data_IF_655160212813
#
_entry.id   IF_655160212813
#
_cell.length_a   1.000
_cell.length_b   1.000
_cell.length_c   1.000
_cell.angle_alpha   90.00
_cell.angle_beta   90.00
_cell.angle_gamma   90.00
#
_symmetry.space_group_name_H-M   'P 1'
#
loop_
_entity.id
_entity.type
_entity.pdbx_description
1 polymer ?
#
# COMPACT_ATOMS: atom_id res chain seq x y z
N UNK A 1 -3.65 -5.61 -22.94
CA UNK A 1 -2.48 -6.72 -22.93
C UNK A 1 -2.31 -6.71 -21.69
N UNK A 2 -1.51 -5.47 -21.40
CA UNK A 2 -0.62 -4.83 -19.73
C UNK A 2 -1.69 -5.03 -18.66
N UNK A 3 -2.72 -4.47 -18.64
CA UNK A 3 -3.67 -4.33 -17.55
C UNK A 3 -4.60 -5.75 -17.21
N UNK A 4 -4.11 -6.83 -18.34
CA UNK A 4 -4.91 -8.05 -18.02
C UNK A 4 -3.41 -9.38 -17.43
N UNK A 5 -2.70 -8.51 -17.12
CA UNK A 5 -1.14 -9.54 -16.62
C UNK A 5 -1.20 -9.09 -15.48
N UNK A 6 -1.83 -7.50 -14.98
CA UNK A 6 -1.62 -7.52 -13.43
C UNK A 6 -2.56 -7.97 -12.94
N UNK A 7 -4.15 -8.47 -13.80
CA UNK A 7 -5.25 -9.27 -13.37
C UNK A 7 -4.79 -10.66 -12.90
N UNK A 8 -4.01 -11.09 -13.69
CA UNK A 8 -3.93 -13.03 -13.71
C UNK A 8 -2.85 -13.31 -12.90
N UNK A 9 -2.36 -12.50 -11.83
CA UNK A 9 -1.72 -12.37 -10.13
C UNK A 9 -2.63 -12.08 -9.33
N UNK A 10 -3.16 -12.31 -9.25
CA UNK A 10 -4.94 -11.78 -8.77
C UNK A 10 -6.33 -13.11 -8.44
N UNK A 11 -5.66 -14.31 -8.97
CA UNK A 11 -6.31 -15.51 -8.47
C UNK A 11 -5.91 -16.05 -7.28
N UNK A 12 -6.87 -15.62 -6.06
CA UNK A 12 -6.98 -16.16 -4.89
C UNK A 12 -7.16 -17.71 -4.80
N UNK A 13 -5.73 -18.09 -4.64
CA UNK A 13 -5.63 -19.71 -3.98
C UNK A 13 -5.87 -19.64 -2.43
N UNK A 14 -7.09 -20.25 -2.27
CA UNK A 14 -8.18 -20.69 -1.31
C UNK A 14 -7.60 -21.90 -0.99
N UNK A 15 -7.47 -22.81 -0.37
CA UNK A 15 -7.06 -24.13 0.40
C UNK A 15 -8.21 -24.38 0.32
N UNK A 16 -9.18 -25.27 -0.42
CA UNK A 16 -9.92 -26.19 0.37
C UNK A 16 -9.90 -27.30 -0.06
N UNK A 17 -9.15 -27.82 0.82
CA UNK A 17 -8.97 -29.85 1.05
C UNK A 17 -10.22 -30.34 1.36
N UNK A 18 -10.32 -31.01 0.25
CA UNK A 18 -11.53 -32.78 1.19
C UNK A 18 -10.94 -33.59 0.35
N UNK A 19 -9.86 -34.23 0.82
CA UNK A 19 -9.86 -35.67 0.29
C UNK A 19 -11.25 -37.03 0.78
N UNK A 20 -11.45 -37.59 -0.26
CA UNK A 20 -12.37 -38.75 0.04
C UNK A 20 -12.12 -39.42 -0.74
N UNK A 21 -11.30 -40.56 -0.57
CA UNK A 21 -12.18 -42.24 -0.48
C UNK A 21 -12.35 -42.59 -2.08
N UNK A 22 -11.65 -43.25 -2.57
CA UNK A 22 -12.03 -44.80 -2.89
C UNK A 22 -10.89 -45.90 -2.95
N UNK A 23 -11.32 -47.10 -2.28
CA UNK A 23 -11.05 -48.38 -2.20
C UNK A 23 -9.93 -48.78 -3.32
N UNK A 24 -9.50 -50.47 -2.85
CA UNK A 24 -8.40 -50.88 -3.23
C UNK A 24 -8.23 -52.21 -4.14
N UNK A 25 -7.15 -52.56 -4.76
CA UNK A 25 -6.73 -54.36 -4.96
C UNK A 25 -5.81 -54.50 -5.34
N UNK A 26 -4.76 -55.61 -4.52
CA UNK A 26 -3.43 -55.88 -5.22
C UNK A 26 -2.44 -56.54 -3.57
N UNK A 27 -3.08 -58.31 -3.57
CA UNK A 27 -2.44 -59.03 -2.91
C UNK A 27 -1.34 -59.13 -3.49
N UNK A 28 -0.33 -59.41 -2.10
CA UNK A 28 0.16 -60.90 -2.28
C UNK A 28 1.61 -61.00 -1.41
N UNK A 29 1.56 -61.77 -0.90
CA UNK A 29 2.77 -62.62 -0.19
C UNK A 29 3.56 -62.09 0.46
N UNK A 30 3.86 -62.23 2.12
CA UNK A 30 4.63 -63.17 2.95
C UNK A 30 6.19 -63.14 2.99
N UNK A 31 6.18 -62.62 4.69
CA UNK A 31 7.14 -63.32 5.53
C UNK A 31 7.50 -63.02 6.44
N UNK A 32 7.04 -63.64 7.99
CA UNK A 32 7.36 -63.54 8.83
C UNK A 32 8.93 -64.55 9.53
N UNK A 33 9.61 -63.79 10.22
CA UNK A 33 9.27 -64.53 11.41
C UNK A 33 9.42 -63.61 12.55
N UNK A 34 9.02 -63.64 13.49
CA UNK A 34 9.12 -63.71 15.03
C UNK A 34 10.29 -63.18 15.69
N UNK A 35 9.75 -62.31 16.84
CA UNK A 35 11.24 -62.12 17.91
C UNK A 35 10.30 -61.84 18.95
N UNK A 36 10.06 -62.45 19.83
CA UNK A 36 9.73 -62.02 21.38
C UNK A 36 10.52 -61.78 22.45
N UNK A 37 10.70 -60.65 22.38
CA UNK A 37 11.54 -59.56 23.66
C UNK A 37 10.21 -59.08 24.91
N UNK A 38 9.80 -59.99 25.74
CA UNK A 38 9.22 -58.99 26.97
C UNK A 38 9.72 -58.20 27.98
N UNK A 39 8.62 -57.28 28.72
CA UNK A 39 9.11 -56.67 29.90
C UNK A 39 9.77 -54.89 29.30
N UNK A 40 8.99 -53.71 30.07
CA UNK A 40 8.57 -53.68 30.94
C UNK A 40 7.60 -52.10 31.22
N UNK A 41 6.44 -52.25 31.55
CA UNK A 41 5.75 -50.86 31.93
C UNK A 41 6.59 -50.44 33.34
N UNK A 42 6.20 -49.17 33.47
CA UNK A 42 6.80 -48.15 34.86
C UNK A 42 5.22 -47.42 34.52
N UNK A 43 4.46 -47.85 35.08
CA UNK A 43 3.48 -46.72 35.29
C UNK A 43 4.21 -45.74 36.07
N UNK A 44 4.13 -44.01 35.80
CA UNK A 44 4.54 -43.10 35.93
C UNK A 44 3.52 -42.03 35.52
N UNK A 45 2.76 -41.78 36.73
CA UNK A 45 1.50 -40.30 36.61
C UNK A 45 3.08 -38.98 36.89
N UNK A 46 2.97 -38.30 35.55
CA UNK A 46 3.32 -36.76 35.92
C UNK A 46 2.11 -36.26 34.96
N UNK A 47 1.16 -35.64 35.68
CA UNK A 47 0.69 -34.17 34.87
C UNK A 47 1.51 -33.43 34.48
N UNK A 48 1.76 -33.29 32.91
CA UNK A 48 2.20 -32.34 32.69
C UNK A 48 1.28 -31.44 32.02
N UNK A 49 1.25 -30.49 32.67
CA UNK A 49 0.32 -29.13 32.94
C UNK A 49 0.14 -28.73 31.33
N UNK A 50 -0.82 -28.36 30.78
CA UNK A 50 -0.75 -27.79 29.82
C UNK A 50 -0.23 -26.54 29.37
N UNK A 51 0.71 -25.82 28.48
CA UNK A 51 0.86 -24.15 28.53
C UNK A 51 -0.19 -23.88 28.21
N UNK A 52 -1.39 -23.65 28.59
CA UNK A 52 -2.06 -21.81 28.57
C UNK A 52 -0.95 -21.00 28.72
N UNK A 53 -0.44 -20.73 27.64
CA UNK A 53 0.47 -19.49 27.20
C UNK A 53 -0.56 -18.82 26.43
N UNK A 54 -0.79 -18.14 26.95
CA UNK A 54 -1.72 -17.04 26.29
C UNK A 54 -0.31 -15.71 26.85
N UNK A 55 0.26 -16.59 25.45
CA UNK A 55 0.99 -15.26 25.28
C UNK A 55 0.48 -14.25 24.28
N UNK A 56 -0.29 -13.47 24.92
CA UNK A 56 -1.11 -12.36 24.86
C UNK A 56 0.22 -11.26 23.80
N UNK A 57 0.37 -11.57 22.56
CA UNK A 57 1.45 -10.61 22.07
C UNK A 57 1.10 -9.18 22.43
N UNK A 58 2.19 -8.74 23.66
CA UNK A 58 2.07 -6.73 23.70
C UNK A 58 2.31 -6.23 22.61
N UNK A 59 1.83 -6.87 21.38
CA UNK A 59 2.09 -5.70 20.31
C UNK A 59 0.26 -4.88 20.24
N UNK A 60 0.26 -3.70 20.44
CA UNK A 60 -1.31 -3.32 19.88
C UNK A 60 -1.96 -4.21 18.83
N UNK A 61 -3.14 -4.51 18.86
CA UNK A 61 -3.45 -4.88 17.84
C UNK A 61 -4.95 -4.26 17.23
N UNK A 62 -4.70 -3.45 16.08
CA UNK A 62 -6.11 -2.75 15.90
C UNK A 62 -6.79 -3.79 15.56
N UNK A 63 -7.93 -2.98 15.30
CA UNK A 63 -9.51 -3.50 14.45
C UNK A 63 -9.25 -4.23 13.36
N UNK A 64 -9.87 -5.35 12.96
CA UNK A 64 -10.22 -6.23 11.80
C UNK A 64 -10.44 -5.15 10.48
N UNK A 65 -11.85 -4.22 11.05
CA UNK A 65 -12.47 -3.39 10.22
C UNK A 65 -11.25 -1.97 9.68
N UNK A 66 -10.18 -2.12 10.71
CA UNK A 66 -9.12 -0.70 10.26
C UNK A 66 -8.51 -1.25 9.79
N UNK A 67 -7.75 -2.60 9.37
CA UNK A 67 -6.57 -3.09 8.61
C UNK A 67 -6.91 -3.47 7.24
N UNK A 68 -8.74 -3.36 7.02
CA UNK A 68 -8.97 -3.95 5.86
C UNK A 68 -9.48 -1.98 5.15
N UNK A 69 -9.39 -0.79 6.15
CA UNK A 69 -9.11 0.46 5.17
C UNK A 69 -7.96 0.75 4.47
N UNK A 70 -6.46 -0.22 5.95
CA UNK A 70 -5.23 0.63 5.41
C UNK A 70 -5.24 -0.35 4.40
N UNK A 71 -5.89 -1.35 3.95
CA UNK A 71 -5.47 -2.51 2.85
C UNK A 71 -5.93 -2.00 1.65
N UNK A 72 -7.39 -1.41 1.71
CA UNK A 72 -7.86 -0.59 0.83
C UNK A 72 -7.17 0.94 0.20
N UNK A 73 -6.86 1.41 1.17
CA UNK A 73 -6.15 2.61 1.16
C UNK A 73 -4.67 1.75 0.03
N UNK A 74 -3.69 1.34 0.78
CA UNK A 74 -2.60 0.92 -0.08
C UNK A 74 -3.07 0.20 -1.34
N UNK A 75 -4.07 -0.65 -1.50
CA UNK A 75 -3.98 -0.72 -2.83
C UNK A 75 -4.73 0.22 -4.14
N UNK A 76 -5.34 1.22 -3.31
CA UNK A 76 -5.44 2.06 -4.12
C UNK A 76 -4.34 3.21 -4.52
N UNK A 77 -3.30 3.48 -3.42
CA UNK A 77 -2.08 4.41 -3.85
C UNK A 77 -1.29 3.14 -4.54
N UNK A 78 -1.07 1.79 -4.58
CA UNK A 78 -0.41 1.46 -5.51
C UNK A 78 -0.86 1.26 -6.92
N UNK A 79 -2.27 1.19 -7.29
CA UNK A 79 -2.95 1.50 -8.68
C UNK A 79 -2.42 2.87 -8.99
N UNK A 80 -2.91 3.62 -8.08
CA UNK A 80 -2.45 5.55 -8.55
C UNK A 80 -0.56 5.04 -8.90
N UNK A 81 0.76 4.58 -8.27
CA UNK A 81 1.89 4.58 -8.35
C UNK A 81 1.73 4.15 -9.83
N UNK A 82 0.96 3.20 -10.06
CA UNK A 82 1.86 2.27 -11.38
C UNK A 82 0.75 3.05 -12.73
N UNK A 83 -0.46 3.68 -12.54
CA UNK A 83 -0.70 4.58 -13.24
C UNK A 83 -0.10 5.60 -13.79
N UNK A 84 0.65 6.32 -13.02
CA UNK A 84 1.60 7.40 -12.72
C UNK A 84 2.73 6.83 -13.84
N UNK A 85 3.15 6.10 -13.32
CA UNK A 85 4.54 4.95 -14.18
C UNK A 85 3.42 4.83 -15.78
N UNK A 86 2.55 4.52 -15.88
CA UNK A 86 2.10 3.99 -17.38
C UNK A 86 1.42 5.12 -18.33
N UNK A 87 1.09 7.01 -17.33
CA UNK A 87 0.99 7.74 -18.02
C UNK A 87 2.32 8.58 -18.52
N UNK A 88 3.72 8.17 -17.66
CA UNK A 88 4.82 9.14 -17.96
C UNK A 88 5.25 8.47 -19.49
N UNK A 89 4.99 6.98 -19.65
CA UNK A 89 5.67 6.25 -20.90
C UNK A 89 5.06 6.74 -22.44
N UNK A 90 4.28 7.20 -22.84
CA UNK A 90 3.75 8.00 -24.09
C UNK A 90 4.72 8.97 -24.11
N UNK A 91 4.92 9.95 -23.07
CA UNK A 91 5.54 11.31 -22.82
C UNK A 91 6.85 11.26 -23.14
N UNK A 92 7.60 9.81 -22.89
CA UNK A 92 9.34 9.93 -22.83
C UNK A 92 9.29 8.86 -24.49
N UNK A 93 8.50 8.70 -25.09
CA UNK A 93 8.73 7.80 -26.67
C UNK A 93 9.13 8.84 -27.72
N UNK A 94 8.39 10.56 -27.02
CA UNK A 94 8.80 11.31 -28.61
C UNK A 94 10.22 12.09 -28.47
N UNK A 95 11.35 11.76 -27.95
CA UNK A 95 12.01 12.48 -27.44
C UNK A 95 12.15 13.35 -27.40
N UNK A 96 11.28 14.08 -26.73
CA UNK A 96 10.85 15.54 -26.39
C UNK A 96 10.91 15.84 -24.97
N UNK A 97 12.12 16.85 -24.81
CA UNK A 97 12.56 17.00 -23.60
C UNK A 97 11.33 17.54 -22.73
N UNK A 98 10.30 18.25 -23.32
CA UNK A 98 8.86 19.17 -23.10
C UNK A 98 8.03 18.08 -22.23
N UNK A 99 8.01 16.85 -23.41
CA UNK A 99 6.75 15.92 -23.02
C UNK A 99 6.13 15.62 -21.35
N UNK A 100 7.65 15.25 -20.92
CA UNK A 100 7.84 14.35 -19.39
C UNK A 100 7.49 15.76 -18.31
N UNK A 101 7.74 16.91 -18.79
CA UNK A 101 8.04 18.60 -17.89
C UNK A 101 6.16 18.17 -18.03
N UNK A 102 5.33 18.15 -19.12
CA UNK A 102 3.76 17.96 -19.07
C UNK A 102 3.13 17.41 -18.17
N UNK A 103 4.02 16.09 -18.29
CA UNK A 103 3.03 14.73 -17.38
C UNK A 103 3.10 15.48 -16.40
N UNK A 104 4.33 15.59 -15.55
CA UNK A 104 4.76 16.15 -14.29
C UNK A 104 3.75 16.92 -13.86
N UNK A 105 3.87 17.97 -14.41
CA UNK A 105 3.32 19.40 -14.18
C UNK A 105 0.92 18.71 -13.67
N UNK A 106 1.04 17.73 -14.94
CA UNK A 106 -0.46 17.13 -14.72
C UNK A 106 -0.76 16.35 -13.51
N UNK A 107 0.58 15.65 -13.58
CA UNK A 107 0.59 14.81 -12.13
C UNK A 107 0.18 15.60 -10.95
N UNK A 108 1.03 16.55 -10.50
CA UNK A 108 1.18 17.89 -9.77
C UNK A 108 -0.24 18.22 -9.13
N UNK A 109 -0.72 18.76 -10.32
CA UNK A 109 -1.93 19.47 -10.64
C UNK A 109 -3.15 18.39 -9.71
N UNK A 110 -3.43 16.82 -10.60
CA UNK A 110 -4.28 16.40 -10.15
C UNK A 110 -3.52 15.86 -8.52
N UNK A 111 -3.15 15.53 -7.95
CA UNK A 111 -2.86 15.50 -6.87
C UNK A 111 -3.18 16.41 -5.85
N UNK A 112 -2.52 17.89 -6.65
CA UNK A 112 -3.41 18.87 -5.70
C UNK A 112 -4.65 19.19 -5.57
N UNK A 113 -5.38 18.70 -6.43
CA UNK A 113 -6.64 19.00 -6.44
C UNK A 113 -7.36 17.89 -5.42
N UNK A 114 -7.11 16.49 -5.81
CA UNK A 114 -7.47 15.99 -4.46
C UNK A 114 -6.79 15.77 -3.03
N UNK A 115 -6.16 15.92 -2.73
CA UNK A 115 -5.03 16.08 -1.68
C UNK A 115 -5.97 17.66 -0.90
N UNK A 116 -6.17 18.95 -1.61
CA UNK A 116 -6.95 20.31 -1.17
C UNK A 116 -8.22 19.48 -0.98
N UNK A 117 -8.74 18.93 -1.59
CA UNK A 117 -10.40 18.34 -1.29
C UNK A 117 -10.22 17.81 -0.18
N UNK A 118 -9.52 16.36 -0.41
CA UNK A 118 -9.26 15.68 1.11
C UNK A 118 -9.15 16.24 2.46
N UNK A 119 -8.30 17.32 2.27
CA UNK A 119 -7.92 17.97 3.35
C UNK A 119 -8.90 19.37 4.24
N UNK A 120 -9.68 19.80 3.17
CA UNK A 120 -10.89 20.27 3.58
C UNK A 120 -11.95 19.51 3.94
N UNK A 121 -12.20 18.27 3.59
CA UNK A 121 -12.73 17.25 4.24
C UNK A 121 -12.86 16.52 5.91
N UNK A 122 -11.46 16.30 5.51
CA UNK A 122 -10.69 16.11 6.83
C UNK A 122 -10.38 17.33 7.79
N UNK A 123 -10.34 18.46 7.53
CA UNK A 123 -10.13 19.59 9.28
C UNK A 123 -11.67 19.74 9.21
N UNK A 124 -12.58 20.44 8.56
CA UNK A 124 -13.63 20.25 8.24
C UNK A 124 -14.89 19.20 9.77
N UNK A 125 -14.35 17.39 9.28
CA UNK A 125 -14.92 16.79 9.94
C UNK A 125 -14.40 16.83 11.37
N UNK A 126 -12.70 16.93 11.48
CA UNK A 126 -12.05 17.32 12.38
C UNK A 126 -12.27 18.48 13.73
N UNK A 127 -13.24 19.19 13.45
CA UNK A 127 -13.25 20.40 14.24
C UNK A 127 -12.14 21.31 14.18
N UNK A 128 -11.45 21.45 13.60
CA UNK A 128 -9.99 21.93 13.38
C UNK A 128 -10.21 23.66 14.13
N UNK A 129 -9.97 23.67 15.36
CA UNK A 129 -9.53 24.52 16.33
C UNK A 129 -9.03 25.23 15.30
N UNK A 130 -8.00 25.54 14.55
CA UNK A 130 -7.48 26.34 13.07
C UNK A 130 -8.10 27.02 12.29
N UNK A 131 -9.66 27.71 12.21
CA UNK A 131 -9.70 28.39 11.47
C UNK A 131 -9.06 28.88 10.06
N UNK A 132 -7.96 29.41 10.45
CA UNK A 132 -7.17 30.01 9.65
C UNK A 132 -6.55 28.14 8.58
N UNK A 133 -6.15 27.55 9.22
CA UNK A 133 -5.75 26.39 8.60
C UNK A 133 -7.11 25.91 7.55
N UNK A 134 -7.89 25.79 8.33
CA UNK A 134 -9.21 25.15 7.11
C UNK A 134 -9.13 26.24 6.44
N UNK A 135 -9.44 27.67 6.34
CA UNK A 135 -9.90 28.55 5.27
C UNK A 135 -8.44 28.73 4.32
N UNK A 136 -7.09 27.89 4.67
CA UNK A 136 -6.31 28.19 3.84
C UNK A 136 -6.54 27.16 2.78
N UNK A 137 -6.70 25.77 3.01
CA UNK A 137 -6.93 24.69 2.43
C UNK A 137 -8.33 25.22 0.95
N UNK A 138 -9.44 25.43 1.88
CA UNK A 138 -10.59 25.93 0.97
C UNK A 138 -10.32 27.04 -0.18
N UNK A 139 -9.02 27.70 0.16
CA UNK A 139 -8.60 28.72 -1.16
C UNK A 139 -8.03 28.21 -1.79
N UNK A 140 -6.67 26.96 -1.17
CA UNK A 140 -6.16 26.28 -2.21
C UNK A 140 -6.75 25.10 -3.15
N UNK A 141 -7.81 24.73 -2.41
CA UNK A 141 -9.05 24.10 -3.47
C UNK A 141 -9.81 24.45 -4.84
N UNK A 142 -10.20 25.60 -3.85
CA UNK A 142 -10.96 26.72 -5.20
C UNK A 142 -10.38 27.19 -6.40
N UNK A 143 -8.58 27.21 -6.12
CA UNK A 143 -7.60 27.35 -7.01
C UNK A 143 -7.41 26.27 -7.99
N UNK A 144 -7.26 25.10 -7.38
CA UNK A 144 -7.05 24.04 -8.06
C UNK A 144 -8.52 23.44 -8.80
N UNK A 145 -9.48 23.89 -8.48
CA UNK A 145 -10.74 23.44 -9.01
C UNK A 145 -11.02 24.63 -9.86
N UNK A 146 -10.40 25.69 -10.18
CA UNK A 146 -10.46 26.88 -10.96
C UNK A 146 -9.12 26.13 -11.83
N UNK A 147 -8.21 25.86 -12.02
CA UNK A 147 -6.98 25.19 -12.76
C UNK A 147 -7.65 23.98 -13.29
N UNK A 148 -8.44 23.12 -12.83
CA UNK A 148 -8.85 22.18 -13.12
C UNK A 148 -9.73 22.26 -14.32
N UNK A 149 -11.15 23.36 -13.97
CA UNK A 149 -11.54 23.29 -15.31
C UNK A 149 -11.19 24.26 -16.68
N UNK A 150 -10.08 24.68 -16.60
CA UNK A 150 -8.99 25.79 -17.48
C UNK A 150 -7.75 24.67 -18.28
N UNK A 151 -8.07 23.61 -17.32
CA UNK A 151 -7.12 22.40 -17.64
C UNK A 151 -7.19 21.89 -19.25
N UNK A 152 -6.03 21.64 -20.04
CA UNK A 152 -6.08 21.11 -21.26
C UNK A 152 -6.28 19.56 -21.08
N UNK A 153 -7.34 19.10 -21.63
CA UNK A 153 -7.94 17.35 -21.24
C UNK A 153 -7.32 16.45 -21.74
N UNK A 154 -6.52 17.02 -23.18
CA UNK A 154 -5.54 16.30 -23.69
C UNK A 154 -4.20 15.71 -22.68
N UNK A 155 -3.84 16.08 -21.65
CA UNK A 155 -2.72 16.21 -21.10
C UNK A 155 -2.81 14.70 -20.14
N UNK A 156 -4.25 14.41 -19.89
CA UNK A 156 -4.97 12.89 -19.33
C UNK A 156 -5.37 12.81 -20.52
N UNK A 157 -4.86 12.10 -21.16
CA UNK A 157 -5.46 11.10 -22.42
C UNK A 157 -6.31 10.38 -22.30
N UNK A 158 -6.14 9.25 -21.19
CA UNK A 158 -7.16 8.29 -20.82
C UNK A 158 -7.74 8.89 -20.13
N UNK A 159 -7.98 9.55 -18.97
CA UNK A 159 -8.47 10.02 -17.70
C UNK A 159 -8.02 9.17 -16.50
N UNK A 160 -7.01 8.35 -16.94
CA UNK A 160 -7.14 6.81 -16.11
C UNK A 160 -6.54 7.33 -14.88
N UNK A 161 -5.51 8.54 -14.78
CA UNK A 161 -4.81 9.03 -14.05
C UNK A 161 -5.30 9.65 -13.23
N UNK A 162 -5.89 11.16 -13.34
CA UNK A 162 -7.22 11.18 -12.81
C UNK A 162 -7.70 10.16 -11.93
N UNK A 163 -8.81 9.44 -12.58
CA UNK A 163 -9.39 8.28 -11.95
C UNK A 163 -8.69 7.27 -11.13
N UNK A 164 -7.24 7.41 -10.88
CA UNK A 164 -6.81 6.36 -10.08
C UNK A 164 -6.19 7.81 -8.66
N UNK A 165 -5.53 8.73 -9.41
CA UNK A 165 -5.32 9.58 -7.99
C UNK A 165 -6.87 10.34 -7.02
N UNK A 166 -7.82 10.10 -7.47
CA UNK A 166 -9.43 10.62 -7.30
C UNK A 166 -9.27 9.20 -5.92
N UNK A 167 -9.21 8.12 -6.91
CA UNK A 167 -9.68 6.91 -5.84
C UNK A 167 -8.72 6.70 -5.06
N UNK A 168 -7.55 6.70 -4.87
CA UNK A 168 -6.71 7.45 -3.81
C UNK A 168 -6.88 7.59 -2.97
N UNK A 169 -7.58 9.00 -3.27
CA UNK A 169 -7.40 10.16 -2.12
C UNK A 169 -8.84 9.71 -1.27
N UNK A 170 -10.00 8.93 -1.99
CA UNK A 170 -11.31 8.77 -1.76
C UNK A 170 -11.06 7.60 -0.78
N UNK A 171 -10.33 6.68 -0.72
CA UNK A 171 -9.35 5.76 0.08
C UNK A 171 -9.14 6.19 0.61
N UNK A 172 -8.30 7.07 1.23
CA UNK A 172 -8.03 7.58 2.38
C UNK A 172 -8.74 8.26 3.38
N UNK A 173 -9.75 9.06 2.71
CA UNK A 173 -11.24 9.60 2.75
C UNK A 173 -11.74 8.85 4.37
N UNK A 174 -11.96 7.70 3.31
CA UNK A 174 -12.54 6.35 4.34
C UNK A 174 -11.65 5.89 4.86
N UNK A 175 -10.73 6.09 5.14
CA UNK A 175 -9.92 5.43 6.55
C UNK A 175 -9.73 5.92 7.64
N UNK A 176 -9.79 7.63 7.47
CA UNK A 176 -9.80 8.52 8.00
C UNK A 176 -10.81 8.74 8.98
N UNK A 177 -12.05 8.23 8.21
CA UNK A 177 -13.49 8.11 9.21
C UNK A 177 -13.46 6.75 10.25
N UNK A 178 -13.06 6.08 9.81
CA UNK A 178 -12.44 4.99 10.68
C UNK A 178 -11.22 4.71 11.99
N UNK A 179 -10.51 5.66 11.54
CA UNK A 179 -9.29 6.07 12.12
C UNK A 179 -9.69 6.82 13.20
N UNK A 180 -10.47 7.96 12.91
CA UNK A 180 -11.05 9.13 13.62
C UNK A 180 -11.80 8.22 14.89
N UNK A 181 -12.74 7.05 14.60
CA UNK A 181 -13.36 6.46 15.77
C UNK A 181 -12.60 5.75 16.18
N UNK A 182 -11.60 5.25 15.95
CA UNK A 182 -10.75 3.74 16.93
C UNK A 182 -10.07 5.44 17.84
N UNK A 183 -9.42 6.61 17.65
CA UNK A 183 -8.85 6.77 18.21
C UNK A 183 -9.93 7.93 19.12
N UNK A 184 -10.91 8.10 19.21
CA UNK A 184 -12.04 8.06 20.28
C UNK A 184 -12.63 7.27 21.36
N UNK A 185 -12.27 6.21 20.41
CA UNK A 185 -12.37 4.76 21.35
C UNK A 185 -11.53 4.43 22.59
N UNK A 186 -10.08 4.69 21.65
CA UNK A 186 -9.04 4.23 22.48
C UNK A 186 -8.16 5.01 23.67
N UNK A 187 -8.40 6.35 23.78
CA UNK A 187 -7.86 7.44 24.39
C UNK A 187 -8.12 7.33 25.92
N UNK A 188 -8.78 6.44 26.19
CA UNK A 188 -9.12 5.70 27.81
C UNK A 188 -8.38 4.58 28.44
N UNK A 189 -7.55 3.77 27.32
CA UNK A 189 -7.33 2.53 27.28
C UNK A 189 -5.97 1.67 27.18
N UNK A 190 -5.23 2.59 26.37
CA UNK A 190 -3.86 2.12 26.00
C UNK A 190 -2.29 3.16 26.53
N UNK A 191 -2.07 1.83 27.93
CA UNK A 191 -0.66 2.32 28.18
C UNK A 191 0.26 2.18 27.01
N UNK A 192 0.92 3.15 26.01
CA UNK A 192 1.81 2.98 24.94
C UNK A 192 2.83 3.90 25.14
N UNK A 193 3.94 3.40 25.39
CA UNK A 193 4.84 4.16 25.24
C UNK A 193 5.40 5.03 23.63
N UNK A 194 5.03 6.58 23.87
CA UNK A 194 4.74 7.35 22.94
C UNK A 194 6.39 7.40 22.32
N UNK A 195 7.34 7.73 22.96
CA UNK A 195 9.04 7.73 22.18
C UNK A 195 9.04 6.55 21.27
N UNK A 196 8.72 5.15 22.03
CA UNK A 196 8.94 3.74 21.45
C UNK A 196 8.24 4.15 20.09
N UNK A 197 6.99 4.22 19.79
CA UNK A 197 5.77 4.24 18.86
C UNK A 197 6.87 5.51 17.79
N UNK A 198 6.83 6.74 17.75
CA UNK A 198 7.72 7.55 17.61
C UNK A 198 8.71 7.18 16.66
N UNK A 199 9.88 6.24 17.22
CA UNK A 199 11.49 6.33 16.78
C UNK A 199 10.72 5.24 15.76
N UNK A 200 9.78 4.04 16.47
CA UNK A 200 8.89 3.15 15.22
C UNK A 200 8.70 3.60 13.78
N UNK A 201 8.07 4.44 13.89
CA UNK A 201 7.41 5.43 12.80
C UNK A 201 8.68 5.90 11.95
N UNK A 202 9.41 6.88 12.39
CA UNK A 202 10.91 7.16 12.04
C UNK A 202 11.61 6.21 11.21
N UNK A 203 11.74 4.92 11.90
CA UNK A 203 12.53 4.51 10.79
C UNK A 203 12.01 3.46 10.35
N UNK A 204 10.41 3.49 10.10
CA UNK A 204 9.78 3.21 8.52
C UNK A 204 9.53 3.80 7.61
N UNK A 205 9.58 5.67 8.26
CA UNK A 205 9.57 6.40 6.93
C UNK A 205 11.00 6.30 6.50
N UNK A 206 11.48 6.38 7.24
CA UNK A 206 13.18 6.30 6.62
C UNK A 206 12.80 5.34 5.76
N UNK A 207 12.94 3.90 5.67
CA UNK A 207 12.96 2.71 4.97
C UNK A 207 11.93 3.12 3.43
N UNK A 208 11.06 4.16 3.64
CA UNK A 208 9.89 4.35 2.81
C UNK A 208 10.66 5.15 1.65
N UNK A 209 11.69 6.31 2.35
CA UNK A 209 12.30 6.93 1.67
C UNK A 209 13.33 6.25 0.87
N UNK A 210 14.29 5.23 1.62
CA UNK A 210 15.03 4.85 0.37
C UNK A 210 14.25 3.85 -0.43
N UNK A 211 13.37 2.90 -0.14
CA UNK A 211 12.19 2.60 -1.29
C UNK A 211 12.04 3.25 -2.16
N UNK A 212 11.07 4.28 -1.95
CA UNK A 212 11.06 5.57 -3.25
C UNK A 212 12.16 5.86 -4.41
N UNK A 213 13.21 6.08 -3.90
CA UNK A 213 14.83 6.48 -4.53
C UNK A 213 15.05 5.22 -5.27
N UNK A 214 14.80 4.16 -4.53
CA UNK A 214 14.91 2.91 -6.14
C UNK A 214 13.52 2.72 -6.90
N UNK A 215 12.46 2.90 -6.57
CA UNK A 215 11.33 3.17 -6.99
C UNK A 215 11.51 4.02 -8.46
N UNK A 216 11.60 5.71 -7.99
CA UNK A 216 12.56 6.13 -9.39
C UNK A 216 13.46 5.58 -10.07
N UNK A 217 14.57 5.25 -9.56
CA UNK A 217 15.52 4.71 -10.50
C UNK A 217 15.29 3.48 -11.11
N UNK A 218 14.22 2.82 -10.83
CA UNK A 218 13.86 1.73 -12.00
C UNK A 218 12.89 2.07 -12.60
N UNK A 219 11.86 3.12 -12.22
CA UNK A 219 10.72 3.56 -13.17
C UNK A 219 11.66 4.38 -14.51
N UNK A 220 12.85 5.05 -13.88
CA UNK A 220 13.76 5.31 -15.14
C UNK A 220 14.56 4.31 -16.55
N UNK A 221 14.68 3.27 -15.68
CA UNK A 221 15.43 2.09 -16.05
C UNK A 221 14.23 1.51 -17.17
N UNK A 222 13.12 1.31 -16.80
CA UNK A 222 11.61 1.13 -17.29
C UNK A 222 11.51 1.70 -18.35
N UNK A 223 11.02 3.08 -18.32
CA UNK A 223 11.29 3.77 -19.06
C UNK A 223 12.56 3.68 -21.00
N UNK A 224 13.57 3.60 -20.30
CA UNK A 224 14.46 3.59 -20.95
C UNK A 224 14.64 2.12 -22.05
N UNK A 225 13.79 1.06 -21.05
CA UNK A 225 13.99 -0.46 -21.46
C UNK A 225 12.42 -0.21 -22.80
N UNK A 226 11.75 0.29 -22.22
CA UNK A 226 10.26 0.39 -23.00
C UNK A 226 10.81 1.34 -24.63
N UNK A 227 11.52 2.51 -23.79
CA UNK A 227 11.85 3.16 -25.52
C UNK A 227 12.53 2.10 -26.50
N UNK A 228 13.47 1.37 -26.03
CA UNK A 228 14.68 0.45 -26.97
C UNK A 228 13.49 -0.56 -27.44
N UNK A 229 12.65 -1.19 -26.72
CA UNK A 229 11.60 -2.01 -27.04
C UNK A 229 11.05 -1.19 -28.45
N UNK A 230 10.68 -0.28 -28.29
CA UNK A 230 9.69 0.22 -29.05
C UNK A 230 10.33 0.42 -30.41
N UNK A 231 11.26 1.09 -30.36
CA UNK A 231 12.61 1.40 -31.43
C UNK A 231 12.89 -0.11 -32.24
N UNK A 232 12.74 -0.91 -31.64
CA UNK A 232 12.83 -2.04 -32.57
C UNK A 232 11.97 -3.17 -31.98
N UNK A 233 10.62 -3.21 -32.54
CA UNK A 233 9.42 -3.98 -31.47
C UNK A 233 9.80 -5.80 -32.23
N UNK A 234 10.30 -5.92 -33.24
CA UNK A 234 10.74 -7.10 -33.72
C UNK A 234 11.99 -8.08 -33.13
N UNK A 235 13.00 -7.29 -31.94
CA UNK A 235 14.01 -7.71 -31.20
C UNK A 235 13.51 -8.40 -30.11
N UNK A 236 13.21 -9.69 -30.20
CA UNK A 236 12.89 -10.63 -28.56
C UNK A 236 13.35 -10.31 -27.22
N UNK A 237 14.90 -10.31 -27.63
CA UNK A 237 15.50 -9.94 -25.77
C UNK A 237 15.34 -8.65 -25.45
N UNK A 238 14.99 -7.51 -26.48
CA UNK A 238 14.53 -5.97 -26.20
C UNK A 238 13.19 -6.56 -25.32
N UNK A 239 12.20 -6.99 -25.97
CA UNK A 239 10.34 -7.19 -25.59
C UNK A 239 11.17 -8.07 -23.90
N UNK A 240 11.96 -8.80 -23.83
CA UNK A 240 12.25 -9.64 -22.37
C UNK A 240 12.68 -8.43 -21.52
N UNK A 241 13.54 -7.83 -22.11
CA UNK A 241 14.18 -6.56 -20.82
C UNK A 241 13.18 -5.70 -21.02
N UNK A 242 12.70 -5.34 -21.42
CA UNK A 242 10.97 -4.41 -21.12
C UNK A 242 10.31 -5.07 -20.33
N UNK A 243 9.90 -6.48 -20.15
CA UNK A 243 8.90 -6.88 -19.45
C UNK A 243 9.55 -7.06 -17.95
N UNK A 244 11.52 -7.65 -18.05
CA UNK A 244 11.82 -7.66 -16.78
C UNK A 244 11.70 -6.43 -15.67
N UNK A 245 12.32 -5.23 -16.91
CA UNK A 245 11.97 -3.95 -15.76
C UNK A 245 10.85 -3.98 -15.81
N UNK A 246 9.23 -3.87 -16.59
CA UNK A 246 8.28 -3.81 -15.43
C UNK A 246 8.10 -4.49 -14.50
N UNK A 247 8.26 -6.13 -14.66
CA UNK A 247 7.90 -7.01 -13.43
C UNK A 247 8.97 -6.20 -12.16
N UNK A 248 10.03 -6.21 -12.45
CA UNK A 248 10.56 -5.62 -11.32
C UNK A 248 10.48 -4.43 -10.16
N UNK A 249 10.02 -3.40 -11.09
CA UNK A 249 9.09 -1.75 -10.80
C UNK A 249 7.94 -2.43 -10.13
N UNK A 250 7.39 -3.30 -10.64
CA UNK A 250 6.03 -3.04 -10.00
C UNK A 250 6.15 -3.96 -8.91
N UNK A 251 7.10 -4.96 -8.41
CA UNK A 251 7.79 -5.61 -7.22
C UNK A 251 7.99 -4.72 -6.25
N UNK A 252 8.81 -3.67 -6.46
CA UNK A 252 9.49 -2.16 -5.55
C UNK A 252 8.19 -1.61 -5.40
N UNK A 253 7.09 -1.93 -5.81
CA UNK A 253 6.43 -0.74 -5.46
C UNK A 253 5.07 -1.64 -4.79
N UNK A 254 4.99 -3.11 -5.52
CA UNK A 254 4.53 -3.65 -3.96
C UNK A 254 5.03 -3.52 -2.56
N UNK A 255 6.36 -3.75 -2.39
CA UNK A 255 7.07 -3.17 -1.31
C UNK A 255 7.11 -2.26 -0.86
N UNK A 256 7.33 -0.94 -1.41
CA UNK A 256 6.77 0.39 -0.97
C UNK A 256 5.78 0.79 -0.53
N UNK A 257 4.53 0.06 -1.04
CA UNK A 257 3.34 0.23 -0.23
C UNK A 257 2.93 -0.83 0.97
N UNK A 258 3.69 -2.20 1.05
CA UNK A 258 3.47 -2.40 2.69
C UNK A 258 4.57 -1.45 3.32
N UNK A 259 5.30 -0.95 2.99
CA UNK A 259 5.83 -0.23 4.09
C UNK A 259 5.59 1.05 4.50
N UNK A 260 4.58 1.81 3.53
CA UNK A 260 3.25 3.19 3.51
C UNK A 260 2.58 1.98 4.44
N UNK A 261 1.73 0.83 4.18
CA UNK A 261 0.90 0.51 5.20
C UNK A 261 1.39 -0.16 6.39
N UNK A 262 2.64 -0.33 6.73
CA UNK A 262 2.88 -0.23 8.12
C UNK A 262 3.23 0.73 8.40
N UNK A 263 3.42 1.50 8.00
CA UNK A 263 3.65 3.40 8.41
C UNK A 263 2.32 4.27 8.95
N UNK A 264 1.35 3.73 8.20
CA UNK A 264 0.12 3.94 8.39
C UNK A 264 -0.69 2.81 9.73
N UNK A 265 -0.45 2.19 10.05
CA UNK A 265 -0.42 1.34 11.17
C UNK A 265 0.31 1.87 12.30
N UNK A 266 1.38 2.43 12.21
CA UNK A 266 2.32 2.68 13.21
C UNK A 266 1.78 4.21 13.95
N UNK A 267 1.55 5.25 12.57
CA UNK A 267 0.97 6.49 12.81
C UNK A 267 -0.08 6.47 13.37
N UNK A 268 -1.16 5.76 13.11
CA UNK A 268 -3.04 5.40 13.94
C UNK A 268 -2.60 5.34 15.20
N UNK A 269 -1.66 4.28 15.48
CA UNK A 269 -1.13 3.88 16.61
C UNK A 269 -0.47 5.24 18.03
N UNK A 270 0.24 5.63 16.83
CA UNK A 270 1.16 7.02 17.75
C UNK A 270 -0.37 8.06 18.06
N UNK A 271 -0.82 8.44 17.39
CA UNK A 271 -2.26 9.36 17.31
C UNK A 271 -2.99 9.09 18.00
N UNK A 272 -3.35 7.94 18.80
CA UNK A 272 -4.26 7.36 20.08
C UNK A 272 -3.11 8.00 21.39
N UNK A 273 -2.09 8.43 21.21
CA UNK A 273 -1.65 9.15 22.56
C UNK A 273 -1.74 10.41 22.24
N UNK A 274 -1.84 11.36 21.55
CA UNK A 274 -1.67 12.65 20.67
C UNK A 274 -2.62 13.71 21.06
N UNK A 275 -2.07 15.21 21.58
CA UNK A 275 -3.50 16.27 21.56
C UNK A 275 -3.97 16.26 19.96
N UNK A 276 -5.23 16.69 20.06
CA UNK A 276 -6.07 16.56 18.57
C UNK A 276 -5.18 17.47 17.36
N UNK A 277 -4.59 18.84 17.99
CA UNK A 277 -3.70 19.54 17.38
C UNK A 277 -2.63 18.87 16.53
N UNK A 278 -1.73 18.40 17.66
CA UNK A 278 -1.01 17.20 17.05
C UNK A 278 -0.99 16.41 15.79
N UNK A 279 -2.50 15.66 16.09
CA UNK A 279 -2.50 14.45 15.25
C UNK A 279 -3.15 15.25 13.91
N UNK A 280 -3.91 16.35 13.95
CA UNK A 280 -3.87 17.07 12.88
C UNK A 280 -3.11 17.24 12.36
N UNK A 281 -2.14 18.31 13.04
CA UNK A 281 -0.69 18.57 12.08
C UNK A 281 -0.11 17.32 11.30
N UNK A 282 0.36 16.50 11.89
CA UNK A 282 1.13 15.25 11.75
C UNK A 282 0.26 14.60 10.32
N UNK A 283 -1.24 14.24 10.57
CA UNK A 283 -1.38 13.53 9.16
C UNK A 283 -1.55 14.82 7.68
N UNK A 284 -1.86 16.04 8.26
CA UNK A 284 -1.60 17.00 7.31
C UNK A 284 -0.56 17.06 6.68
N UNK A 285 0.81 17.27 7.59
CA UNK A 285 2.27 17.40 7.43
C UNK A 285 2.74 15.47 5.74
N UNK A 286 1.83 14.75 6.55
CA UNK A 286 2.46 13.07 5.72
C UNK A 286 1.54 13.41 4.63
N UNK A 287 0.20 13.34 4.56
CA UNK A 287 -0.43 13.82 3.36
C UNK A 287 -0.09 14.64 2.24
N UNK A 288 0.28 15.83 2.76
CA UNK A 288 1.17 16.87 1.75
C UNK A 288 2.45 16.09 0.69
N UNK A 289 3.48 15.64 1.88
CA UNK A 289 4.50 15.11 1.51
C UNK A 289 3.69 14.10 0.66
N UNK A 290 2.91 13.51 0.67
CA UNK A 290 2.44 11.94 -0.27
C UNK A 290 1.90 12.89 -1.31
N UNK A 291 1.38 14.14 -1.72
CA UNK A 291 0.78 14.66 -2.77
C UNK A 291 1.69 15.35 -4.05
N UNK A 292 2.87 15.07 -3.03
CA UNK A 292 4.17 15.95 -3.92
C UNK A 292 4.86 14.31 -4.86
N UNK A 293 4.68 13.17 -4.45
CA UNK A 293 5.19 12.11 -5.38
C UNK A 293 4.73 12.12 -6.40
N UNK A 294 4.89 12.78 -7.62
CA UNK A 294 5.07 12.67 -9.22
C UNK A 294 6.62 12.35 -9.38
N UNK A 295 6.65 11.46 -10.49
CA UNK A 295 8.26 10.71 -11.13
C UNK A 295 8.34 11.69 -11.86
#
# INVERSE_FOLDING_TARGET
YIALMIRGDLASDKPTGDLASDKPTGDLASDKPTGDLASDKPTGDLASDKPTGDLASDKPTVPKHLKTRINDYKYAYYKSSIQKFLSLEPYTRARSTTAPHIYHEECLRLEKLYFTKWAVHYLSKNAATDITLLQSYENEYEEAKKGDKNADRRRDWSGLLRARISEKWKKRELLDDVESAYIAETRTKVNVNKEKLKKQLTNTENKIEAQLNIVKKLESKAIQATNEHMDNRDDKSLKEQYYEAYSTLAKELRSLVDLMGEAEFQRILLLTTLPKDEQINMIIQAMDKDSTNCS
#
